data_IF_732267309609
#
_entry.id   IF_732267309609
#
_cell.length_a   1.000
_cell.length_b   1.000
_cell.length_c   1.000
_cell.angle_alpha   90.00
_cell.angle_beta   90.00
_cell.angle_gamma   90.00
#
_symmetry.space_group_name_H-M   'P 1'
#
loop_
_entity.id
_entity.type
_entity.pdbx_description
1 polymer ?
#
# COMPACT_ATOMS: atom_id res chain seq x y z
N UNK A 1 19.64 16.19 -4.68
CA UNK A 1 19.36 15.79 -3.90
C UNK A 1 18.62 15.29 -4.17
N UNK A 2 18.16 13.96 -3.35
CA UNK A 2 17.41 13.21 -3.51
C UNK A 2 16.04 13.07 -3.46
N UNK A 3 15.54 14.61 -3.24
CA UNK A 3 13.76 15.44 -3.22
C UNK A 3 12.65 15.03 -4.59
N UNK A 4 13.07 13.80 -5.07
CA UNK A 4 11.88 13.84 -6.36
C UNK A 4 11.53 12.15 -6.44
N UNK A 5 11.97 11.25 -5.30
CA UNK A 5 11.75 10.08 -5.65
C UNK A 5 10.31 9.45 -5.36
N UNK A 6 9.70 10.27 -4.50
CA UNK A 6 7.90 10.71 -4.70
C UNK A 6 7.17 11.02 -5.17
N UNK A 7 7.24 11.38 -6.70
CA UNK A 7 6.55 12.43 -7.06
C UNK A 7 4.77 12.10 -6.73
N UNK A 8 3.74 12.92 -6.97
CA UNK A 8 2.49 12.88 -6.23
C UNK A 8 1.83 11.79 -7.10
N UNK A 9 2.32 11.61 -8.36
CA UNK A 9 1.81 10.33 -9.04
C UNK A 9 1.81 9.01 -7.93
N UNK A 10 3.08 8.70 -8.49
CA UNK A 10 3.91 7.53 -7.44
C UNK A 10 3.09 7.75 -5.78
N UNK A 11 2.90 8.53 -5.39
CA UNK A 11 2.08 8.71 -3.64
C UNK A 11 0.81 8.32 -4.21
N UNK A 12 0.02 8.71 -4.91
CA UNK A 12 -1.22 8.34 -5.28
C UNK A 12 -1.35 6.27 -5.80
N UNK A 13 -0.47 6.09 -6.31
CA UNK A 13 -0.38 5.03 -6.44
C UNK A 13 0.15 3.86 -5.47
N UNK A 14 0.71 4.00 -4.61
CA UNK A 14 1.28 3.98 -3.60
C UNK A 14 -0.35 3.63 -2.75
N UNK A 15 -1.15 4.68 -2.50
CA UNK A 15 -2.19 4.90 -1.46
C UNK A 15 -3.46 4.12 -2.68
N UNK A 16 -3.56 4.19 -3.73
CA UNK A 16 -4.55 3.54 -4.30
C UNK A 16 -4.23 1.85 -4.06
N UNK A 17 -3.05 1.02 -4.04
CA UNK A 17 -2.71 -0.41 -4.07
C UNK A 17 -2.85 -0.68 -2.62
N UNK A 18 -2.25 0.39 -1.48
CA UNK A 18 -2.79 0.10 -0.36
C UNK A 18 -4.34 -0.19 -0.18
N UNK A 19 -5.08 0.55 -0.52
CA UNK A 19 -6.29 0.41 -0.54
C UNK A 19 -7.06 -0.47 -1.14
N UNK A 20 -6.66 -1.30 -2.25
CA UNK A 20 -6.78 -2.26 -2.97
C UNK A 20 -6.20 -3.60 -2.12
N UNK A 21 -5.33 -3.32 -1.65
CA UNK A 21 -5.10 -4.55 -0.63
C UNK A 21 -6.01 -4.47 0.81
N UNK A 22 -5.98 -3.54 1.45
CA UNK A 22 -6.98 -3.86 2.87
C UNK A 22 -8.32 -4.36 1.75
N UNK A 23 -9.11 -3.65 1.00
CA UNK A 23 -10.14 -4.16 0.71
C UNK A 23 -10.28 -5.55 -0.47
N UNK A 24 -9.27 -5.80 -0.35
CA UNK A 24 -9.15 -7.66 -0.59
C UNK A 24 -9.09 -8.11 0.71
N UNK A 25 -8.51 -8.09 1.72
CA UNK A 25 -7.94 -8.28 2.72
C UNK A 25 -9.74 -8.76 3.67
N UNK A 26 -10.58 -7.61 3.61
CA UNK A 26 -11.62 -7.58 4.60
C UNK A 26 -12.72 -8.00 3.41
N UNK A 27 -12.64 -8.26 2.30
CA UNK A 27 -14.04 -8.21 1.76
C UNK A 27 -13.95 -10.27 0.54
N UNK A 28 -12.86 -10.09 -0.09
CA UNK A 28 -12.80 -10.92 -0.82
C UNK A 28 -11.74 -12.38 -0.06
N UNK A 29 -10.90 -12.57 0.70
CA UNK A 29 -10.06 -13.17 1.80
C UNK A 29 -11.46 -13.58 2.44
N UNK A 30 -11.50 -15.32 2.25
CA UNK A 30 -11.92 -16.32 3.74
C UNK A 30 -11.42 -17.18 4.33
N UNK A 31 -11.00 -16.78 5.66
CA UNK A 31 -12.16 -15.56 6.51
C UNK A 31 -11.64 -14.39 6.25
N UNK A 32 -12.47 -12.81 6.43
CA UNK A 32 -11.76 -11.93 6.18
C UNK A 32 -10.82 -11.76 7.43
N UNK A 33 -9.68 -10.84 7.10
CA UNK A 33 -8.22 -10.62 7.45
C UNK A 33 -8.33 -9.31 7.95
N UNK A 34 -8.16 -8.98 9.31
CA UNK A 34 -7.97 -7.43 9.84
C UNK A 34 -6.36 -7.21 9.80
N UNK A 35 -5.83 -6.18 9.25
CA UNK A 35 -4.14 -5.64 9.51
C UNK A 35 -4.62 -4.72 10.35
N UNK A 36 -4.56 -5.17 11.86
CA UNK A 36 -4.14 -4.46 13.34
C UNK A 36 -3.69 -3.08 12.98
N UNK A 37 -2.68 -3.17 12.33
CA UNK A 37 -1.91 -1.64 12.83
C UNK A 37 -0.83 -1.54 11.20
N UNK A 38 -1.68 -0.87 10.91
CA UNK A 38 -1.34 -0.17 9.56
C UNK A 38 -0.62 1.05 9.58
N UNK A 39 0.92 0.92 9.73
CA UNK A 39 1.63 2.19 9.31
C UNK A 39 2.67 2.31 8.25
N UNK A 40 3.92 3.28 8.02
CA UNK A 40 4.44 3.05 6.99
C UNK A 40 5.67 2.08 7.17
N UNK A 41 5.81 1.63 7.99
CA UNK A 41 6.82 0.26 8.73
C UNK A 41 5.97 -0.50 7.94
N UNK A 42 4.95 -0.87 8.08
CA UNK A 42 3.89 -2.15 7.55
C UNK A 42 3.76 -2.43 5.82
N UNK A 43 4.16 -1.07 5.01
CA UNK A 43 3.97 -1.04 3.54
C UNK A 43 5.58 -1.13 3.26
N UNK A 44 5.85 -2.11 2.66
CA UNK A 44 7.08 -2.40 1.65
C UNK A 44 6.49 -2.10 0.14
N UNK A 45 7.73 -1.36 -0.48
CA UNK A 45 7.12 -0.96 -1.52
C UNK A 45 8.25 -1.53 -3.00
N UNK A 46 8.11 -2.14 -3.73
CA UNK A 46 8.72 -2.52 -5.32
C UNK A 46 9.35 -1.57 -5.65
N UNK A 47 10.42 -1.56 -6.04
CA UNK A 47 11.12 -0.39 -7.36
C UNK A 47 10.67 0.07 -8.15
N UNK A 48 8.73 -0.46 -8.00
CA UNK A 48 8.30 0.68 -9.10
C UNK A 48 7.17 0.95 -8.18
N UNK A 49 7.48 1.13 -7.07
CA UNK A 49 6.69 1.73 -5.92
C UNK A 49 5.10 1.45 -6.05
N UNK A 50 5.10 -0.21 -6.17
CA UNK A 50 3.71 -0.58 -5.87
C UNK A 50 3.96 -1.39 -4.77
N UNK A 51 2.84 -0.87 -3.66
CA UNK A 51 2.72 -1.69 -2.22
C UNK A 51 2.49 -3.02 -2.13
N UNK A 52 3.69 -3.54 -1.19
CA UNK A 52 3.45 -5.53 -1.19
C UNK A 52 3.45 -5.72 0.96
#
# INVERSE_FOLDING_TARGET
>A
GEGCQLSWTRRMKIIVGVACGLRYMHYELQPAFTLLELNSSAVYLTEDFSPK
#
